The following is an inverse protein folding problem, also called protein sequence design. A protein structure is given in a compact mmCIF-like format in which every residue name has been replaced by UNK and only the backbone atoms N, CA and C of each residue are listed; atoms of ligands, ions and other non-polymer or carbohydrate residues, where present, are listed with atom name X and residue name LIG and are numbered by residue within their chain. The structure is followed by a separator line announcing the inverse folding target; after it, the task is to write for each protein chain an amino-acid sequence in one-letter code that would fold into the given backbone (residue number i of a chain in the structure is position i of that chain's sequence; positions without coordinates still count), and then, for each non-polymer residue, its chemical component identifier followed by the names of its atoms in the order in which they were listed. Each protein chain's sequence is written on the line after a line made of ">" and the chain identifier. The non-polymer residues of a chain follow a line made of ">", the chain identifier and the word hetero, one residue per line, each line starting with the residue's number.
data_IF_663363355326
#
_entry.id   IF_663363355326
#
_cell.length_a   1.000
_cell.length_b   1.000
_cell.length_c   1.000
_cell.angle_alpha   90.00
_cell.angle_beta   90.00
_cell.angle_gamma   90.00
#
_symmetry.space_group_name_H-M   'P 1'
#
loop_
_entity.id
_entity.type
_entity.pdbx_description
1 polymer ?
#
# COMPACT_ATOMS: atom_id res chain seq x y z
N UNK A 1 -8.91 18.64 1.49
CA UNK A 1 -8.77 17.42 1.45
C UNK A 1 -7.62 16.71 2.08
N UNK A 2 -8.29 15.94 3.03
CA UNK A 2 -6.69 15.83 4.12
C UNK A 2 -6.08 14.57 3.39
N UNK A 3 -4.74 14.60 3.00
CA UNK A 3 -4.52 13.54 2.21
C UNK A 3 -3.57 13.16 3.40
N UNK A 4 -4.54 12.00 3.86
CA UNK A 4 -4.03 11.24 5.35
C UNK A 4 -2.75 10.49 4.42
N UNK A 5 -1.42 10.15 5.42
CA UNK A 5 0.08 9.53 4.87
C UNK A 5 0.20 8.89 6.34
N UNK A 6 0.97 7.58 5.64
CA UNK A 6 1.51 6.47 6.61
C UNK A 6 2.30 6.37 6.12
N UNK A 7 3.55 6.21 7.09
CA UNK A 7 4.52 5.18 7.01
C UNK A 7 4.44 3.72 7.49
N UNK A 8 5.05 2.53 6.40
CA UNK A 8 5.00 1.19 6.63
C UNK A 8 5.89 0.59 5.79
N UNK A 9 6.71 -0.33 6.71
CA UNK A 9 8.00 -0.87 6.51
C UNK A 9 8.74 -0.72 4.92
N UNK A 10 9.06 1.20 5.39
CA UNK A 10 10.04 1.61 4.01
C UNK A 10 9.07 2.15 3.26
N UNK A 11 7.28 1.68 3.49
CA UNK A 11 6.61 2.28 1.95
C UNK A 11 5.97 3.79 2.99
N UNK A 12 5.63 4.55 1.98
CA UNK A 12 4.52 5.76 1.88
C UNK A 12 3.42 5.23 1.69
N UNK A 13 2.28 5.06 2.41
CA UNK A 13 1.25 4.93 2.17
C UNK A 13 0.30 6.66 2.17
N UNK A 14 -0.29 6.70 0.75
CA UNK A 14 -1.25 7.65 0.88
C UNK A 14 -1.96 7.47 0.77
N UNK A 15 -3.57 7.51 1.86
CA UNK A 15 -4.42 7.66 1.22
C UNK A 15 -5.60 8.74 0.70
N UNK A 16 -6.62 8.48 -0.53
CA UNK A 16 -6.86 9.18 -1.38
C UNK A 16 -8.52 8.83 -1.47
N UNK A 17 -9.20 10.19 -1.33
CA UNK A 17 -10.71 9.39 -1.67
C UNK A 17 -10.82 9.90 -3.25
N UNK A 18 -11.31 8.75 -3.58
CA UNK A 18 -11.80 8.64 -5.24
C UNK A 18 -13.64 8.40 -5.38
N UNK A 19 -14.47 9.56 -5.87
CA UNK A 19 -15.51 9.44 -5.45
C UNK A 19 -15.97 9.13 -4.09
N UNK A 20 -17.04 8.21 -4.01
CA UNK A 20 -17.13 7.57 -1.98
C UNK A 20 -16.33 6.64 -1.19
N UNK A 21 -15.62 6.27 -2.07
CA UNK A 21 -14.49 5.07 -1.63
C UNK A 21 -12.81 5.83 -1.33
N UNK A 22 -12.48 4.98 -0.37
CA UNK A 22 -10.98 5.54 -0.37
C UNK A 22 -9.90 4.34 -0.89
N UNK A 23 -9.03 4.82 -1.69
CA UNK A 23 -8.03 3.84 -2.26
C UNK A 23 -6.48 4.44 -1.40
N UNK A 24 -5.56 3.38 -1.66
CA UNK A 24 -4.41 3.33 -1.00
C UNK A 24 -3.55 3.38 -2.11
N UNK A 25 -2.59 4.81 -2.14
CA UNK A 25 -1.34 4.47 -2.95
C UNK A 25 0.04 3.80 -2.03
N UNK A 26 0.79 3.49 -2.43
CA UNK A 26 2.28 2.91 -1.75
C UNK A 26 3.13 3.17 -2.82
N UNK A 27 3.84 3.83 -2.18
CA UNK A 27 5.37 3.99 -2.99
C UNK A 27 6.32 3.62 -1.75
N UNK A 28 8.05 3.45 -2.37
CA UNK A 28 8.29 2.95 -1.90
C UNK A 28 9.14 4.29 -1.56
N UNK A 29 9.87 4.13 0.10
CA UNK A 29 10.28 5.60 0.38
C UNK A 29 11.81 5.69 -0.19
N UNK A 30 12.40 4.36 -0.25
CA UNK A 30 14.38 3.87 -0.50
C UNK A 30 14.28 3.74 -1.95
N UNK A 31 15.38 3.16 -2.53
CA UNK A 31 15.57 2.96 -3.89
C UNK A 31 15.93 1.22 -3.88
N UNK A 32 16.09 0.71 -2.62
CA UNK A 32 16.68 -0.69 -2.19
C UNK A 32 14.54 -1.69 -2.04
N UNK A 33 14.16 -0.69 -2.23
CA UNK A 33 12.75 -1.51 -1.91
C UNK A 33 11.85 -1.80 -3.31
N UNK A 34 11.55 -2.51 -3.85
CA UNK A 34 10.35 -3.14 -4.76
C UNK A 34 9.36 -1.94 -5.42
N UNK A 35 9.30 -1.68 -6.56
CA UNK A 35 8.12 -0.76 -6.53
C UNK A 35 7.18 -1.96 -6.68
N UNK A 36 6.22 -1.61 -6.23
CA UNK A 36 4.64 -2.26 -5.83
C UNK A 36 3.58 -1.94 -7.03
N UNK A 37 3.95 -2.51 -7.88
CA UNK A 37 2.94 -2.51 -9.03
C UNK A 37 1.18 -3.03 -8.36
N UNK A 38 0.91 -2.26 -7.53
CA UNK A 38 -0.31 -2.09 -6.62
C UNK A 38 -1.84 -1.74 -7.58
N UNK A 39 -2.10 -2.40 -8.60
CA UNK A 39 -3.89 -1.95 -8.72
C UNK A 39 -4.71 -1.53 -7.64
N UNK A 40 -5.09 -0.22 -7.79
CA UNK A 40 -5.52 0.60 -7.06
C UNK A 40 -7.11 -0.15 -6.25
N UNK A 41 -7.54 -1.22 -7.14
CA UNK A 41 -8.79 -1.79 -6.56
C UNK A 41 -8.13 -2.71 -5.41
N UNK A 42 -7.64 -3.03 -5.29
CA UNK A 42 -6.93 -3.63 -4.20
C UNK A 42 -7.16 -2.76 -2.63
N UNK A 43 -7.09 -1.82 -2.60
CA UNK A 43 -7.48 -0.63 -1.41
C UNK A 43 -8.27 -0.10 -1.51
N UNK A 44 -9.74 0.15 -2.36
CA UNK A 44 -10.99 0.14 -2.63
C UNK A 44 -11.52 -0.04 -1.20
N UNK A 45 -11.97 1.04 -0.19
CA UNK A 45 -12.69 0.55 0.35
C UNK A 45 -13.53 1.92 0.69
N UNK A 46 -14.70 1.51 1.76
CA UNK A 46 -15.17 2.73 2.13
C UNK A 46 -15.27 3.70 3.52
N UNK A 47 -13.95 3.36 4.05
CA UNK A 47 -13.46 3.89 4.76
C UNK A 47 -11.87 4.15 4.91
N UNK A 48 -11.38 5.20 5.07
CA UNK A 48 -9.85 4.99 5.06
C UNK A 48 -9.01 4.19 6.22
N UNK A 49 -9.32 4.08 7.20
CA UNK A 49 -8.94 2.96 7.98
C UNK A 49 -9.00 1.63 7.34
N UNK A 50 -9.98 1.32 6.22
CA UNK A 50 -10.40 -0.21 5.72
C UNK A 50 -9.08 -0.02 4.62
N UNK A 51 -8.74 0.87 4.04
CA UNK A 51 -8.23 1.14 3.16
C UNK A 51 -6.71 1.11 3.26
N UNK A 52 -6.42 1.35 4.65
CA UNK A 52 -4.89 1.45 5.26
C UNK A 52 -4.81 0.16 5.53
N UNK A 53 -5.46 -0.15 6.30
CA UNK A 53 -5.52 -1.69 6.54
C UNK A 53 -4.93 -2.84 5.13
N UNK A 54 -5.54 -2.64 4.28
CA UNK A 54 -5.76 -3.33 2.96
C UNK A 54 -4.35 -2.83 2.54
N UNK A 55 -4.13 -1.66 2.21
CA UNK A 55 -3.05 -1.10 2.25
C UNK A 55 -1.45 -2.25 2.83
N UNK A 56 -1.51 -2.03 4.10
CA UNK A 56 -0.39 -2.58 5.06
C UNK A 56 -0.74 -3.82 4.94
N UNK A 57 -1.33 -5.28 4.37
CA UNK A 57 -1.61 -6.44 4.27
C UNK A 57 -0.88 -7.06 2.58
N UNK A 58 -1.56 -6.07 1.59
CA UNK A 58 -0.88 -6.18 0.63
C UNK A 58 0.70 -5.86 0.69
N UNK A 59 1.53 -4.93 1.05
CA UNK A 59 2.59 -4.96 1.68
C UNK A 59 3.36 -6.10 2.19
N UNK A 60 2.97 -6.69 3.33
CA UNK A 60 3.30 -7.53 4.02
C UNK A 60 2.97 -9.25 3.31
N UNK A 61 2.26 -9.26 2.29
CA UNK A 61 1.84 -10.10 1.38
C UNK A 61 2.94 -9.90 0.43
N UNK A 62 3.46 -9.24 -0.25
CA UNK A 62 4.56 -8.79 -1.09
C UNK A 62 5.67 -8.78 -0.58
N UNK A 63 6.28 -8.17 0.33
CA UNK A 63 7.29 -8.46 1.12
C UNK A 63 7.64 -9.80 1.99
N UNK A 64 6.25 -10.47 1.66
CA UNK A 64 6.44 -12.25 2.10
C UNK A 64 7.03 -12.82 1.05
N UNK A 65 6.32 -13.00 0.01
CA UNK A 65 6.18 -13.02 -1.39
C UNK A 65 7.64 -13.12 -1.77
N UNK A 66 8.20 -11.60 -1.71
CA UNK A 66 9.38 -11.62 -2.23
C UNK A 66 10.62 -12.29 -1.80
N UNK A 67 10.62 -12.85 -0.45
CA UNK A 67 11.67 -13.45 0.91
C UNK A 67 11.34 -14.86 0.11
N UNK A 68 10.35 -15.45 -0.58
CA UNK A 68 10.38 -17.07 -1.09
C UNK A 68 11.55 -16.77 -2.61
N UNK A 69 11.40 -15.83 -3.18
CA UNK A 69 11.67 -15.62 -4.65
C UNK A 69 13.30 -15.40 -4.72
N UNK A 70 13.95 -14.76 -3.49
CA UNK A 70 15.49 -14.62 -3.42
C UNK A 70 16.16 -15.62 -2.89
N UNK A 71 15.74 -16.88 -2.75
CA UNK A 71 16.39 -18.50 -2.31
C UNK A 71 16.70 -19.27 -3.48
N UNK A 72 16.02 -18.97 -4.38
CA UNK A 72 15.98 -19.84 -5.66
C UNK A 72 17.36 -19.85 -6.69
#
# INVERSE_FOLDING_TARGET
>A
MTSERSHYRGYEIRLRQEWSNWCANILPTRDDLPMLAMSQLRTLSSSPEEALAAAKQNVDEYLGTESERQVA
#
